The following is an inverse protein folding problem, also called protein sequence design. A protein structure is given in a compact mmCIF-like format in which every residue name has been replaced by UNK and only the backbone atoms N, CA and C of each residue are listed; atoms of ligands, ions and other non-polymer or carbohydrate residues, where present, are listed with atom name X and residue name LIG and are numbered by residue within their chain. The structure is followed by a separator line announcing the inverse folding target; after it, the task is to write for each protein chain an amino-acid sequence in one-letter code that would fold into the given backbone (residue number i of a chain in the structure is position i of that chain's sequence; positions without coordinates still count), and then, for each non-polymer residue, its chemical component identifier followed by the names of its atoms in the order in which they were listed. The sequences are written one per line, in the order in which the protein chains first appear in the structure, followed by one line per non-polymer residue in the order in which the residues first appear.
data_IF_643116706093
#
_entry.id   IF_643116706093
#
_cell.length_a   1.000
_cell.length_b   1.000
_cell.length_c   1.000
_cell.angle_alpha   90.00
_cell.angle_beta   90.00
_cell.angle_gamma   90.00
#
_symmetry.space_group_name_H-M   'P 1'
#
loop_
_entity.id
_entity.type
_entity.pdbx_description
1 polymer ?
#
# COMPACT_ATOMS: atom_id res chain seq x y z
N UNK A 1 31.90 -75.56 -33.88
CA UNK A 1 30.45 -75.66 -34.21
C UNK A 1 29.21 -74.62 -34.00
N UNK A 2 28.74 -74.25 -35.34
CA UNK A 2 27.32 -73.40 -35.26
C UNK A 2 27.29 -72.29 -34.68
N UNK A 3 27.53 -70.94 -35.03
CA UNK A 3 26.39 -70.25 -36.49
C UNK A 3 25.23 -69.50 -35.88
N UNK A 4 25.30 -68.34 -36.42
CA UNK A 4 24.40 -67.26 -36.84
C UNK A 4 23.98 -66.18 -35.33
N UNK A 5 23.97 -65.47 -36.20
CA UNK A 5 23.16 -64.12 -36.14
C UNK A 5 21.60 -63.97 -35.37
N UNK A 6 21.53 -63.11 -34.90
CA UNK A 6 19.81 -62.27 -34.55
C UNK A 6 20.55 -61.02 -33.96
N UNK A 7 19.65 -59.92 -34.88
CA UNK A 7 19.37 -58.50 -34.30
C UNK A 7 18.25 -58.57 -33.18
N UNK A 8 18.66 -57.43 -32.93
CA UNK A 8 17.32 -56.57 -32.13
C UNK A 8 17.40 -55.33 -31.47
N UNK A 9 17.53 -54.33 -32.24
CA UNK A 9 17.70 -52.90 -31.29
C UNK A 9 16.07 -52.75 -31.12
N UNK A 10 16.37 -52.43 -29.40
CA UNK A 10 15.41 -51.66 -28.55
C UNK A 10 15.14 -50.74 -28.06
N UNK A 11 15.46 -49.58 -27.89
CA UNK A 11 15.70 -48.10 -27.28
C UNK A 11 15.55 -48.43 -25.92
N UNK A 12 16.22 -47.62 -25.00
CA UNK A 12 15.77 -46.74 -23.86
C UNK A 12 15.67 -45.57 -24.13
N UNK A 13 14.55 -45.36 -24.34
CA UNK A 13 13.81 -43.91 -24.22
C UNK A 13 13.76 -43.20 -22.57
N UNK A 14 14.93 -42.45 -22.01
CA UNK A 14 15.56 -42.04 -21.35
C UNK A 14 14.07 -41.08 -21.12
N UNK A 15 13.14 -41.23 -20.45
CA UNK A 15 11.74 -40.23 -19.39
C UNK A 15 12.49 -39.43 -18.85
N UNK A 16 12.95 -38.77 -19.03
CA UNK A 16 13.38 -36.96 -18.56
C UNK A 16 11.96 -36.51 -17.78
N UNK A 17 11.98 -36.90 -16.43
CA UNK A 17 10.51 -36.45 -15.84
C UNK A 17 11.43 -35.17 -15.17
N UNK A 18 10.87 -34.16 -16.26
CA UNK A 18 10.57 -32.64 -15.58
C UNK A 18 9.48 -32.54 -14.66
N UNK A 19 10.26 -32.27 -13.22
CA UNK A 19 9.22 -31.85 -11.91
C UNK A 19 9.47 -30.37 -12.16
N UNK A 20 7.74 -30.70 -13.09
CA UNK A 20 7.83 -28.74 -13.13
C UNK A 20 7.92 -28.37 -12.21
N UNK A 21 8.49 -27.34 -11.68
CA UNK A 21 7.87 -26.33 -10.33
C UNK A 21 6.97 -25.47 -11.01
N UNK A 22 5.93 -26.28 -9.78
CA UNK A 22 4.45 -25.55 -9.44
C UNK A 22 4.94 -24.08 -9.39
N UNK A 23 5.06 -23.10 -10.08
CA UNK A 23 4.91 -22.03 -9.83
C UNK A 23 3.97 -21.50 -9.13
N UNK A 24 3.20 -22.06 -8.32
CA UNK A 24 2.32 -21.03 -7.53
C UNK A 24 1.98 -20.05 -7.65
N UNK A 25 1.59 -19.08 -8.30
CA UNK A 25 0.87 -17.83 -8.95
C UNK A 25 0.20 -17.51 -7.88
N UNK A 26 0.55 -17.01 -6.00
CA UNK A 26 -0.03 -16.57 -5.24
C UNK A 26 -1.11 -15.76 -5.73
N UNK A 27 -2.40 -15.61 -5.81
CA UNK A 27 -3.44 -15.17 -5.79
C UNK A 27 -3.15 -13.18 -5.36
N UNK A 28 -2.79 -12.50 -5.99
CA UNK A 28 -2.49 -10.80 -5.66
C UNK A 28 -3.46 -10.46 -5.10
N UNK A 29 -4.58 -10.52 -5.76
CA UNK A 29 -6.10 -10.00 -5.61
C UNK A 29 -6.68 -10.45 -3.70
N UNK A 30 -5.93 -11.75 -3.57
CA UNK A 30 -6.31 -12.32 -2.15
C UNK A 30 -5.47 -11.53 -1.08
N UNK A 31 -4.30 -10.89 -1.33
CA UNK A 31 -3.64 -10.49 0.08
C UNK A 31 -3.47 -8.84 -0.32
N UNK A 32 -3.79 -8.26 -1.39
CA UNK A 32 -4.01 -6.72 -1.98
C UNK A 32 -5.25 -6.59 -1.22
N UNK A 33 -6.28 -7.13 -1.02
CA UNK A 33 -7.46 -7.16 -0.42
C UNK A 33 -7.55 -7.31 0.67
N UNK A 34 -6.67 -8.35 1.66
CA UNK A 34 -6.24 -8.63 2.83
C UNK A 34 -6.06 -7.16 3.62
N UNK A 35 -4.83 -6.56 2.23
CA UNK A 35 -4.26 -5.50 2.94
C UNK A 35 -5.21 -4.01 3.18
N UNK A 36 -6.06 -3.99 1.83
CA UNK A 36 -6.84 -2.65 1.94
C UNK A 36 -8.08 -2.80 3.38
N UNK A 37 -8.31 -3.84 3.90
CA UNK A 37 -9.37 -4.30 4.87
C UNK A 37 -8.40 -4.42 5.78
N UNK A 38 -7.04 -4.35 6.25
CA UNK A 38 -6.47 -3.84 7.31
C UNK A 38 -6.86 -2.61 7.37
N UNK A 39 -6.41 -1.50 6.35
CA UNK A 39 -6.46 -0.16 6.40
C UNK A 39 -7.64 0.05 7.03
N UNK A 40 -8.80 -0.89 6.90
CA UNK A 40 -10.31 -0.35 7.65
C UNK A 40 -10.45 0.11 8.62
N UNK A 41 -11.54 0.57 9.54
CA UNK A 41 -11.62 1.71 10.74
C UNK A 41 -10.69 2.52 10.83
N UNK A 42 -11.59 3.62 12.35
CA UNK A 42 -10.28 4.51 12.76
C UNK A 42 -9.16 4.94 13.00
N UNK A 43 -8.82 5.92 12.58
CA UNK A 43 -7.16 5.88 13.08
C UNK A 43 -6.87 7.88 13.69
N UNK A 44 -6.00 7.79 14.17
CA UNK A 44 -5.76 8.65 14.95
C UNK A 44 -4.01 9.30 15.10
N UNK A 45 -3.10 9.92 14.56
CA UNK A 45 -2.25 10.18 15.48
C UNK A 45 -1.59 11.55 14.71
N UNK A 46 0.06 11.57 15.14
CA UNK A 46 0.77 13.12 15.09
C UNK A 46 1.33 12.61 13.55
N UNK A 47 1.56 13.97 12.73
CA UNK A 47 2.48 13.95 11.64
C UNK A 47 3.43 15.54 11.63
N UNK A 48 4.60 15.52 10.82
CA UNK A 48 5.00 16.44 10.70
C UNK A 48 5.58 16.52 9.35
N UNK A 49 5.34 18.07 8.82
CA UNK A 49 6.54 18.17 7.41
C UNK A 49 7.81 18.11 7.89
N UNK A 50 8.77 17.32 7.37
CA UNK A 50 10.26 16.78 7.67
C UNK A 50 10.93 17.82 6.70
N UNK A 51 10.38 18.13 5.64
CA UNK A 51 11.27 19.25 4.41
C UNK A 51 10.63 20.31 3.88
N UNK A 52 11.06 21.08 3.53
CA UNK A 52 10.84 21.77 2.78
C UNK A 52 10.45 23.20 3.37
N UNK A 53 9.90 24.20 3.34
CA UNK A 53 9.62 25.44 3.65
C UNK A 53 8.74 25.87 5.26
N UNK A 54 7.84 24.19 5.01
CA UNK A 54 7.13 24.02 6.13
C UNK A 54 7.71 23.34 7.09
N UNK A 55 8.88 22.97 7.33
CA UNK A 55 9.39 21.90 8.00
C UNK A 55 9.43 22.46 9.47
N UNK A 56 9.41 21.46 10.57
CA UNK A 56 8.40 21.26 11.38
C UNK A 56 7.33 21.81 12.15
N UNK A 57 6.68 21.84 10.56
CA UNK A 57 5.25 22.05 10.80
C UNK A 57 4.62 20.53 11.54
N UNK A 58 4.35 20.39 12.98
CA UNK A 58 3.37 18.96 13.76
C UNK A 58 1.75 19.36 13.00
N UNK A 59 1.11 18.13 12.45
CA UNK A 59 -0.44 18.37 12.66
C UNK A 59 -1.03 16.92 13.39
N UNK A 60 -2.08 16.77 13.97
CA UNK A 60 -2.63 15.59 14.08
C UNK A 60 -3.69 15.40 13.10
N UNK A 61 -3.53 14.11 12.57
CA UNK A 61 -5.09 13.46 12.09
C UNK A 61 -5.61 12.85 12.50
N UNK A 62 -6.70 12.49 11.97
CA UNK A 62 -8.27 11.86 12.57
C UNK A 62 -8.72 11.63 11.32
N UNK A 63 -8.69 9.66 11.17
CA UNK A 63 -8.83 9.27 9.46
C UNK A 63 -9.53 8.08 9.75
N UNK A 64 -10.80 7.86 8.88
CA UNK A 64 -11.38 6.72 8.88
C UNK A 64 -10.96 5.93 6.90
N UNK A 65 -10.97 4.66 7.18
CA UNK A 65 -10.43 3.79 6.39
C UNK A 65 -11.59 3.23 6.61
N UNK A 66 -12.25 2.78 4.77
CA UNK A 66 -12.92 1.72 4.57
C UNK A 66 -12.66 1.10 3.39
N UNK A 67 -12.33 0.15 3.22
CA UNK A 67 -12.15 -0.59 2.34
C UNK A 67 -13.11 -1.09 1.24
N UNK A 68 -13.49 -0.75 0.00
CA UNK A 68 -13.85 -0.34 -1.00
C UNK A 68 -15.34 -2.23 -1.02
N UNK A 69 -16.56 -1.74 -1.08
CA UNK A 69 -17.50 -3.21 -0.98
C UNK A 69 -17.34 -3.68 -2.65
N UNK A 70 -17.82 -4.59 -2.98
CA UNK A 70 -18.45 -5.25 -4.22
C UNK A 70 -17.26 -5.61 -5.72
N UNK A 71 -16.50 -6.62 -5.61
CA UNK A 71 -15.64 -7.29 -6.58
C UNK A 71 -14.73 -6.05 -7.47
N UNK A 72 -14.45 -5.05 -6.11
CA UNK A 72 -13.07 -4.00 -7.02
C UNK A 72 -12.25 -3.81 -5.38
N UNK A 73 -10.58 -4.14 -5.23
CA UNK A 73 -10.06 -4.53 -4.12
C UNK A 73 -9.94 -2.77 -4.27
N UNK A 74 -9.68 -2.55 -2.83
CA UNK A 74 -9.47 -0.86 -2.91
C UNK A 74 -9.32 -0.61 -1.26
N UNK A 75 -9.15 0.86 -1.07
CA UNK A 75 -9.79 1.79 0.26
C UNK A 75 -9.82 2.69 -0.18
N UNK A 76 -10.82 3.47 0.29
CA UNK A 76 -10.84 4.88 0.86
C UNK A 76 -10.43 5.14 2.27
N UNK A 77 -9.47 6.48 2.64
CA UNK A 77 -9.02 7.18 3.75
C UNK A 77 -9.43 8.19 3.55
N UNK A 78 -10.68 8.78 4.34
CA UNK A 78 -10.97 10.02 4.75
C UNK A 78 -10.50 10.39 6.37
N UNK A 79 -10.57 11.58 6.08
CA UNK A 79 -10.57 12.32 7.60
C UNK A 79 -10.19 13.82 7.37
N UNK A 80 -9.72 14.29 8.45
CA UNK A 80 -9.03 15.60 9.18
C UNK A 80 -7.48 15.83 9.58
N UNK A 81 -6.56 16.64 9.04
CA UNK A 81 -5.85 17.26 10.03
C UNK A 81 -5.46 18.36 10.26
N UNK A 82 -5.48 18.40 11.78
CA UNK A 82 -5.52 19.79 12.08
C UNK A 82 -3.96 20.61 12.97
N UNK A 83 -3.61 21.53 11.90
CA UNK A 83 -2.37 22.45 12.44
C UNK A 83 -2.42 23.47 13.60
N UNK A 84 -2.44 23.61 14.55
CA UNK A 84 -2.69 24.56 15.77
C UNK A 84 -4.05 24.35 15.99
N UNK A 85 -5.38 25.59 15.43
CA UNK A 85 -6.43 25.79 15.21
C UNK A 85 -6.88 25.72 14.05
N UNK A 86 -6.23 25.22 12.92
CA UNK A 86 -6.89 25.44 11.47
C UNK A 86 -6.97 23.35 11.36
N UNK A 87 -7.89 23.12 10.75
CA UNK A 87 -8.40 21.62 10.37
C UNK A 87 -8.48 22.23 8.66
N UNK A 88 -7.44 20.62 8.47
CA UNK A 88 -7.69 20.84 6.64
C UNK A 88 -8.27 19.45 6.45
N UNK A 89 -9.25 19.00 5.26
CA UNK A 89 -9.57 17.74 4.92
C UNK A 89 -8.24 16.93 4.47
N UNK A 90 -8.02 15.99 4.86
CA UNK A 90 -7.02 15.00 4.05
C UNK A 90 -8.34 13.19 3.35
N UNK A 91 -7.89 13.26 2.24
CA UNK A 91 -8.43 12.03 1.43
C UNK A 91 -7.53 11.46 0.42
N UNK A 92 -7.65 10.17 0.77
CA UNK A 92 -6.87 9.43 -0.31
C UNK A 92 -8.08 7.77 -0.92
N UNK A 93 -7.98 8.14 -2.29
CA UNK A 93 -8.96 6.84 -2.41
C UNK A 93 -8.30 5.82 -3.64
N UNK A 94 -8.11 4.44 -3.12
CA UNK A 94 -6.77 3.66 -4.16
C UNK A 94 -7.94 2.80 -4.67
N UNK A 95 -7.56 1.99 -5.78
CA UNK A 95 -8.17 1.27 -6.43
C UNK A 95 -7.44 0.50 -7.41
N UNK A 96 -7.74 -1.20 -6.85
CA UNK A 96 -7.08 -1.93 -8.41
C UNK A 96 -7.73 -1.72 -9.38
N UNK A 97 -6.92 -1.85 -10.15
CA UNK A 97 -7.24 -1.81 -11.79
C UNK A 97 -5.54 -2.86 -12.42
N UNK A 98 -6.12 -3.33 -12.86
CA UNK A 98 -5.52 -5.16 -13.19
C UNK A 98 -4.17 -5.49 -12.63
N UNK A 99 -3.28 -5.15 -12.64
CA UNK A 99 -2.19 -5.45 -12.05
C UNK A 99 -1.17 -4.54 -11.37
N UNK A 100 -1.89 -3.30 -11.49
CA UNK A 100 -1.32 -2.39 -10.74
C UNK A 100 -2.70 -1.22 -9.94
N UNK A 101 -2.82 0.07 -9.38
CA UNK A 101 -3.19 0.71 -9.00
C UNK A 101 -3.67 2.16 -9.19
N UNK A 102 -4.59 2.84 -9.47
CA UNK A 102 -5.01 4.13 -9.57
C UNK A 102 -5.80 4.71 -8.37
N UNK A 103 -6.47 5.81 -8.62
CA UNK A 103 -7.18 6.57 -7.76
C UNK A 103 -6.80 8.30 -7.86
N UNK A 104 -7.49 8.72 -6.11
CA UNK A 104 -6.74 10.17 -6.00
C UNK A 104 -6.54 10.31 -4.20
N UNK A 105 -5.43 11.26 -4.05
CA UNK A 105 -5.25 11.45 -2.95
C UNK A 105 -5.47 13.43 -2.82
N UNK A 106 -6.39 13.80 -1.95
CA UNK A 106 -6.34 14.89 -1.68
C UNK A 106 -7.57 15.45 -2.99
N UNK A 107 -8.18 14.84 -3.47
CA UNK A 107 -9.24 15.31 -4.90
C UNK A 107 -9.00 14.84 -6.19
N UNK A 108 -7.11 14.59 -5.98
CA UNK A 108 -6.28 14.25 -7.55
C UNK A 108 -5.57 15.82 -7.99
N UNK A 109 -5.35 15.47 -9.30
CA UNK A 109 -5.12 16.69 -10.10
C UNK A 109 -6.01 17.77 -10.65
N UNK A 110 -7.16 17.40 -10.73
CA UNK A 110 -8.28 17.87 -10.83
C UNK A 110 -8.92 19.12 -9.58
N UNK A 111 -8.21 18.62 -8.07
CA UNK A 111 -8.75 19.22 -7.20
C UNK A 111 -7.44 19.97 -6.50
N UNK A 112 -6.97 19.75 -5.32
CA UNK A 112 -5.87 20.36 -4.60
C UNK A 112 -4.58 18.98 -4.52
N UNK A 113 -4.39 17.82 -5.05
CA UNK A 113 -3.76 16.71 -4.63
C UNK A 113 -3.25 15.79 -5.68
N UNK A 114 -2.63 15.01 -6.23
CA UNK A 114 -2.35 14.26 -7.15
C UNK A 114 -2.86 12.97 -7.30
N UNK A 115 -2.75 12.78 -8.83
CA UNK A 115 -3.73 11.32 -9.02
C UNK A 115 -2.50 10.26 -8.71
N UNK A 116 -3.10 8.92 -8.48
CA UNK A 116 -2.18 8.20 -8.05
C UNK A 116 -2.42 7.18 -9.45
N UNK A 117 -1.51 6.56 -9.84
CA UNK A 117 -1.21 6.17 -11.47
C UNK A 117 -0.43 4.97 -11.46
N UNK A 118 -0.02 4.38 -10.05
CA UNK A 118 0.59 3.41 -9.83
C UNK A 118 1.01 2.38 -8.24
N UNK A 119 0.88 1.53 -8.08
CA UNK A 119 1.33 1.09 -7.00
C UNK A 119 1.54 -0.51 -6.96
N UNK A 120 1.70 -1.08 -5.85
CA UNK A 120 2.41 -2.79 -5.31
C UNK A 120 1.70 -2.60 -3.80
N UNK A 121 1.31 -3.85 -3.55
CA UNK A 121 1.19 -4.22 -1.98
C UNK A 121 2.08 -5.05 -1.60
N UNK A 122 3.00 -5.04 -0.96
CA UNK A 122 4.10 -6.32 -0.19
C UNK A 122 3.90 -6.35 1.31
N UNK A 123 4.03 -7.70 2.01
CA UNK A 123 4.33 -6.98 3.23
C UNK A 123 3.56 -6.29 4.22
N UNK A 124 2.00 -5.89 4.06
CA UNK A 124 1.88 -4.85 5.25
C UNK A 124 1.97 -3.34 4.22
N UNK A 125 2.48 -3.81 3.32
CA UNK A 125 3.03 -1.90 2.87
C UNK A 125 2.53 -1.54 1.51
N UNK A 126 1.98 -0.65 1.30
CA UNK A 126 1.30 -0.17 -0.12
C UNK A 126 2.34 0.86 -0.39
N UNK A 127 3.21 1.07 -1.87
CA UNK A 127 3.79 2.23 -2.45
C UNK A 127 3.29 2.22 -3.36
N UNK A 128 2.65 3.55 -3.38
CA UNK A 128 1.76 4.65 -4.70
C UNK A 128 2.79 5.43 -5.24
N UNK A 129 2.56 5.45 -6.14
CA UNK A 129 3.35 6.42 -7.74
C UNK A 129 2.27 7.65 -7.79
N UNK A 130 2.39 8.98 -7.05
CA UNK A 130 1.73 10.39 -7.18
C UNK A 130 2.40 10.94 -8.51
N UNK A 131 1.07 11.34 -9.16
CA UNK A 131 1.18 12.15 -10.47
C UNK A 131 0.63 13.35 -10.38
N UNK A 132 1.43 14.66 -10.60
CA UNK A 132 0.33 15.95 -10.72
C UNK A 132 1.23 16.90 -11.71
N UNK A 133 0.86 16.53 -13.18
CA UNK A 133 2.07 17.55 -14.16
C UNK A 133 3.18 17.57 -14.11
N UNK A 134 4.24 18.24 -13.42
CA UNK A 134 5.44 18.00 -13.55
C UNK A 134 5.99 17.77 -11.97
N UNK A 135 4.73 17.58 -10.57
CA UNK A 135 5.06 17.30 -9.82
C UNK A 135 4.95 15.83 -9.89
N UNK A 136 6.15 14.99 -9.49
CA UNK A 136 6.04 13.32 -9.06
C UNK A 136 6.52 13.10 -7.95
N UNK A 137 5.54 12.18 -7.25
CA UNK A 137 5.67 11.43 -5.65
C UNK A 137 5.85 10.65 -5.05
N UNK A 138 6.01 9.67 -4.00
CA UNK A 138 5.64 8.52 -3.76
C UNK A 138 4.98 8.69 -2.56
N UNK A 139 3.66 7.99 -2.30
CA UNK A 139 3.07 7.65 -1.14
C UNK A 139 3.51 6.02 -0.23
N UNK A 140 4.10 5.91 0.79
CA UNK A 140 3.95 4.58 1.41
C UNK A 140 3.35 4.49 2.74
N UNK A 141 2.15 3.18 2.15
CA UNK A 141 1.46 3.67 3.54
C UNK A 141 1.94 1.42 4.33
N UNK A 142 2.47 1.81 5.49
CA UNK A 142 3.15 0.37 6.40
C UNK A 142 1.35 0.02 7.49
N UNK A 143 0.88 -1.15 7.42
CA UNK A 143 0.32 -1.07 8.53
C UNK A 143 1.38 -2.10 9.75
N UNK A 144 1.85 -2.18 10.25
CA UNK A 144 1.96 -3.11 11.62
C UNK A 144 0.97 -3.47 12.47
N UNK A 145 1.21 -4.42 12.83
CA UNK A 145 0.37 -5.01 13.84
C UNK A 145 -0.96 -4.93 14.01
N UNK A 146 -1.52 -4.52 13.27
CA UNK A 146 -2.88 -3.90 12.85
C UNK A 146 -3.39 -2.68 13.78
N UNK A 147 -2.44 -2.30 14.61
CA UNK A 147 -2.74 -1.50 15.81
C UNK A 147 -2.10 0.16 14.99
N UNK A 148 -0.77 0.33 14.83
CA UNK A 148 -0.15 1.07 14.37
C UNK A 148 -0.11 1.62 12.25
N UNK A 149 -0.12 2.47 12.09
CA UNK A 149 -0.07 2.65 10.45
C UNK A 149 0.74 4.32 9.94
N UNK A 150 2.15 3.65 9.50
CA UNK A 150 2.62 4.99 9.31
C UNK A 150 2.90 5.05 7.83
N UNK A 151 2.12 5.92 7.27
CA UNK A 151 2.48 7.28 6.45
C UNK A 151 3.46 7.63 6.29
N UNK A 152 4.29 7.59 4.71
CA UNK A 152 5.51 8.97 4.31
C UNK A 152 4.78 9.27 2.56
N UNK A 153 4.83 10.75 2.99
CA UNK A 153 5.22 11.04 1.50
C UNK A 153 6.24 11.76 1.22
N UNK A 154 6.35 11.75 -0.29
CA UNK A 154 7.95 11.77 -0.28
C UNK A 154 7.10 12.86 -1.94
N UNK A 155 7.89 13.88 -2.46
CA UNK A 155 8.21 14.45 -3.85
C UNK A 155 9.77 14.29 -4.31
N UNK A 156 9.80 14.06 -6.12
CA UNK A 156 10.86 14.04 -6.73
C UNK A 156 11.28 15.35 -6.79
N UNK A 157 12.63 15.67 -6.23
CA UNK A 157 13.57 16.38 -6.39
C UNK A 157 14.91 16.36 -7.17
N UNK A 158 15.14 16.57 -8.70
CA UNK A 158 15.70 16.40 -9.79
C UNK A 158 15.79 14.64 -9.45
N UNK A 159 16.81 13.90 -9.38
CA UNK A 159 16.47 12.46 -9.66
C UNK A 159 16.56 11.53 -8.22
N UNK A 160 16.17 12.43 -6.62
CA UNK A 160 16.15 12.07 -5.70
C UNK A 160 14.76 12.01 -5.59
N UNK A 161 14.33 11.15 -4.37
CA UNK A 161 12.84 11.39 -4.03
C UNK A 161 13.27 12.08 -2.31
N UNK A 162 12.58 12.52 -1.85
CA UNK A 162 12.45 13.39 -0.93
C UNK A 162 11.26 12.88 0.19
N UNK A 163 11.29 12.79 1.39
CA UNK A 163 9.95 12.28 2.20
C UNK A 163 10.34 14.09 2.87
N UNK A 164 8.79 14.20 2.32
CA UNK A 164 8.38 15.55 2.77
C UNK A 164 7.55 15.36 3.62
N UNK A 165 6.47 14.69 4.14
CA UNK A 165 5.18 14.29 5.29
C UNK A 165 5.87 12.91 5.71
N UNK A 166 5.54 12.73 6.98
CA UNK A 166 5.77 11.62 8.10
C UNK A 166 4.54 12.11 8.46
N UNK A 167 3.29 10.78 8.92
CA UNK A 167 2.72 10.30 9.72
C UNK A 167 2.81 9.03 10.61
N UNK A 168 2.22 9.08 11.73
CA UNK A 168 2.43 7.89 12.71
C UNK A 168 1.11 7.64 13.04
N UNK A 169 0.04 6.75 12.64
CA UNK A 169 -1.07 6.99 13.20
C UNK A 169 -1.68 5.25 13.46
N UNK A 170 -2.45 5.37 15.13
CA UNK A 170 -2.83 4.91 15.88
C UNK A 170 -4.29 4.29 15.69
N UNK A 171 -4.87 3.18 16.15
CA UNK A 171 -6.26 2.92 16.19
C UNK A 171 -6.95 4.01 17.41
N UNK A 172 -8.09 4.41 16.61
CA UNK A 172 -8.73 5.32 17.73
C UNK A 172 -9.48 4.63 19.05
N UNK A 173 -9.52 3.40 18.86
CA UNK A 173 -10.55 2.82 19.73
C UNK A 173 -9.70 2.03 20.32
N UNK A 174 -8.46 2.04 20.56
CA UNK A 174 -7.68 1.31 21.51
C UNK A 174 -7.29 1.73 22.48
N UNK A 175 -7.84 3.27 22.81
CA UNK A 175 -7.24 4.38 23.90
C UNK A 175 -8.54 4.40 24.24
N UNK A 176 -9.58 4.28 24.32
CA UNK A 176 -10.93 4.31 24.92
C UNK A 176 -10.97 4.05 26.58
N UNK A 177 -10.04 3.10 26.73
CA UNK A 177 -10.13 1.56 28.04
C UNK A 177 -9.56 2.17 28.67
N UNK A 178 -8.12 3.49 28.90
CA UNK A 178 -7.11 3.42 29.93
C UNK A 178 -7.62 4.88 30.54
N UNK A 179 -8.95 5.43 31.08
CA UNK A 179 -9.05 6.49 31.44
C UNK A 179 -10.24 6.23 32.19
N UNK A 180 -9.33 5.28 33.40
CA UNK A 180 -10.34 5.30 34.48
C UNK A 180 -10.31 6.46 35.04
N UNK A 181 -11.50 6.59 35.71
CA UNK A 181 -12.01 8.04 36.49
C UNK A 181 -11.79 7.61 37.93
N UNK A 182 -10.48 8.30 38.67
CA UNK A 182 -9.95 8.33 39.62
C UNK A 182 -10.88 9.08 40.41
N UNK A 183 -12.14 8.70 41.17
CA UNK A 183 -13.17 9.33 42.42
C UNK A 183 -12.78 8.69 44.43
#
# INVERSE_FOLDING_TARGET
MLSRQFLLVSGFAAAALSLGAWVHSADAGSRDKAFFQSVAGSWRGPGEIVAGKYKGTKFTCNLTGQALDSGTTGVKLDGTCRVGVFQQPMSAEITQNGGSYNGKFLDGAAGKGLDITSGTVSDGTVVLGLNRQKLNGAMIARVTDNKSMNVTISVKVGEQMVPVIGVTLQRADVDQMAVGSIQ
#
